data_IF_888555551176
#
_entry.id   IF_888555551176
#
_cell.length_a   1.000
_cell.length_b   1.000
_cell.length_c   1.000
_cell.angle_alpha   90.00
_cell.angle_beta   90.00
_cell.angle_gamma   90.00
#
_symmetry.space_group_name_H-M   'P 1'
#
loop_
_entity.id
_entity.type
_entity.pdbx_description
1 polymer ?
#
# COMPACT_ATOMS: atom_id res chain seq x y z
N UNK A 1 11.68 8.52 0.16
CA UNK A 1 11.75 7.44 -0.18
C UNK A 1 12.16 6.98 0.97
N UNK A 2 12.16 5.87 1.93
CA UNK A 2 12.44 5.06 2.58
C UNK A 2 13.14 3.94 2.57
N UNK A 3 14.74 3.60 2.86
CA UNK A 3 15.31 2.76 2.40
C UNK A 3 14.66 0.98 3.24
N UNK A 4 14.53 -0.08 2.23
CA UNK A 4 14.08 -1.42 2.77
C UNK A 4 15.12 -2.32 2.27
N UNK A 5 15.95 -2.95 3.58
CA UNK A 5 17.37 -3.55 3.61
C UNK A 5 16.85 -4.95 2.85
N UNK A 6 17.62 -5.89 2.44
CA UNK A 6 17.51 -6.79 1.37
C UNK A 6 16.67 -7.92 2.27
N UNK A 7 16.04 -9.09 1.82
CA UNK A 7 15.50 -9.93 3.26
C UNK A 7 14.68 -10.84 2.27
N UNK A 8 14.31 -11.91 2.94
CA UNK A 8 13.03 -12.66 2.04
C UNK A 8 11.05 -12.43 2.85
N UNK A 9 10.77 -13.19 2.10
CA UNK A 9 8.93 -13.21 2.66
C UNK A 9 8.37 -14.74 2.25
N UNK A 10 7.97 -15.16 3.19
CA UNK A 10 7.31 -16.61 3.11
C UNK A 10 6.36 -16.38 3.01
N UNK A 11 6.01 -17.46 1.39
CA UNK A 11 4.70 -17.70 0.71
C UNK A 11 3.60 -18.70 1.61
N UNK A 12 2.39 -17.94 2.04
CA UNK A 12 1.59 -18.84 2.65
C UNK A 12 1.55 -20.03 2.30
N UNK A 13 0.93 -20.49 0.87
CA UNK A 13 0.97 -21.35 -0.01
C UNK A 13 1.89 -22.43 -0.18
N UNK A 14 2.99 -22.12 -0.27
CA UNK A 14 4.16 -23.05 -0.13
C UNK A 14 4.90 -23.53 1.13
N UNK A 15 5.13 -22.28 1.67
CA UNK A 15 6.24 -22.32 2.61
C UNK A 15 7.62 -21.97 2.22
N UNK A 16 7.84 -21.84 0.88
CA UNK A 16 8.95 -21.10 0.13
C UNK A 16 9.66 -19.74 0.27
N UNK A 17 10.48 -19.44 0.95
CA UNK A 17 11.20 -18.20 0.84
C UNK A 17 11.15 -16.96 -0.07
N UNK A 18 10.57 -16.36 -0.32
CA UNK A 18 11.10 -15.06 -1.75
C UNK A 18 11.76 -14.41 -1.46
N UNK A 19 12.79 -14.46 -2.09
CA UNK A 19 14.15 -13.38 -2.27
C UNK A 19 13.59 -12.00 -2.32
N UNK A 20 13.95 -11.25 -1.74
CA UNK A 20 13.98 -9.86 -1.86
C UNK A 20 15.22 -8.99 -1.69
N UNK A 21 15.78 -7.86 -3.08
CA UNK A 21 17.21 -7.69 -2.65
C UNK A 21 16.68 -5.91 -2.15
N UNK A 22 17.56 -5.36 -1.43
CA UNK A 22 17.48 -4.22 -1.23
C UNK A 22 17.10 -3.12 -2.03
N UNK A 23 15.71 -2.43 -1.78
CA UNK A 23 15.64 -1.57 -2.75
C UNK A 23 15.35 -0.03 -1.58
N UNK A 24 14.39 0.93 -2.15
CA UNK A 24 13.53 2.15 -1.73
C UNK A 24 12.05 2.21 -1.80
N UNK A 25 11.32 2.33 -1.37
CA UNK A 25 9.98 2.84 -1.18
C UNK A 25 9.23 4.13 -0.91
N UNK A 26 8.54 4.63 -1.47
CA UNK A 26 7.47 6.42 -1.09
C UNK A 26 7.32 5.98 0.24
N UNK A 27 7.52 7.01 1.13
CA UNK A 27 7.06 6.75 3.23
C UNK A 27 5.17 6.61 3.13
N UNK A 28 5.02 7.39 2.17
CA UNK A 28 3.50 7.60 2.17
C UNK A 28 2.98 7.19 1.20
N UNK A 29 1.52 6.53 0.75
CA UNK A 29 0.80 6.76 -0.47
C UNK A 29 1.44 7.93 -1.22
N UNK A 30 1.27 8.04 -2.40
CA UNK A 30 0.98 9.13 -3.33
C UNK A 30 0.17 9.63 -3.23
N UNK A 31 0.19 11.03 -2.98
CA UNK A 31 -0.85 12.34 -2.66
C UNK A 31 -1.66 12.80 -3.64
N UNK A 32 -2.63 13.22 -3.18
CA UNK A 32 -3.79 13.71 -5.05
C UNK A 32 -2.67 14.85 -5.29
N UNK A 33 -1.85 16.37 -4.29
CA UNK A 33 -1.32 17.14 -5.15
C UNK A 33 0.23 16.67 -5.82
N UNK A 34 0.63 15.56 -5.29
CA UNK A 34 1.65 14.73 -5.76
C UNK A 34 1.45 14.09 -7.28
N UNK A 35 0.15 13.34 -7.40
CA UNK A 35 -0.58 12.85 -8.77
C UNK A 35 -0.96 13.41 -9.45
N UNK A 36 -1.47 14.62 -9.13
CA UNK A 36 -1.68 16.05 -10.04
C UNK A 36 -0.52 16.88 -10.55
N UNK A 37 0.32 17.28 -9.98
CA UNK A 37 1.52 17.72 -10.04
C UNK A 37 2.10 17.26 -11.18
N UNK A 38 1.85 15.38 -11.62
CA UNK A 38 2.94 15.14 -12.55
C UNK A 38 2.04 14.40 -14.27
N UNK A 39 0.64 13.80 -13.33
CA UNK A 39 -0.41 13.54 -14.53
C UNK A 39 -0.99 14.88 -14.84
N UNK A 40 -1.22 15.84 -14.30
CA UNK A 40 -2.49 17.35 -14.87
C UNK A 40 -3.58 17.03 -14.36
N UNK A 41 -3.91 16.03 -13.85
CA UNK A 41 -5.28 15.65 -12.97
C UNK A 41 -5.45 14.71 -12.01
N UNK A 42 -6.39 15.12 -11.00
CA UNK A 42 -6.69 14.72 -9.86
C UNK A 42 -8.03 13.89 -10.35
N UNK A 43 -8.02 12.34 -10.03
CA UNK A 43 -9.19 11.47 -10.40
C UNK A 43 -10.07 10.99 -9.60
N UNK A 44 -9.21 11.50 -8.05
CA UNK A 44 -9.95 10.81 -6.58
C UNK A 44 -11.40 11.19 -6.23
N UNK A 45 -12.18 10.71 -5.75
CA UNK A 45 -13.21 10.85 -5.41
C UNK A 45 -13.20 11.83 -4.12
N UNK A 46 -12.42 11.51 -3.04
CA UNK A 46 -12.39 12.25 -1.89
C UNK A 46 -11.04 13.32 -2.13
N UNK A 47 -11.35 14.87 -1.85
CA UNK A 47 -10.61 15.47 -2.44
C UNK A 47 -10.11 16.39 -0.88
N UNK A 48 -8.68 16.77 -1.35
CA UNK A 48 -7.52 17.35 -0.10
C UNK A 48 -6.25 16.52 -0.55
N UNK A 49 -5.28 17.58 -0.42
CA UNK A 49 -3.91 17.82 -1.16
C UNK A 49 -3.04 16.48 -0.58
N UNK A 50 -3.03 16.17 0.38
CA UNK A 50 -2.17 15.57 1.67
C UNK A 50 -3.44 14.24 1.27
N UNK A 51 -4.17 14.00 1.10
CA UNK A 51 -4.60 12.38 0.79
C UNK A 51 -4.09 11.58 -0.27
N UNK A 52 -4.61 10.33 0.17
CA UNK A 52 -3.90 9.12 -0.92
C UNK A 52 -4.69 9.80 -2.33
N UNK A 53 -4.04 9.25 -3.44
CA UNK A 53 -4.95 9.57 -4.40
C UNK A 53 -5.45 8.17 -4.72
N UNK A 54 -6.81 8.37 -4.89
CA UNK A 54 -7.42 7.31 -5.45
C UNK A 54 -8.51 7.02 -6.76
N UNK A 55 -9.20 5.94 -7.07
CA UNK A 55 -9.63 6.18 -8.25
C UNK A 55 -8.68 6.25 -9.64
N UNK A 56 -7.39 5.86 -9.39
CA UNK A 56 -6.90 5.07 -10.55
C UNK A 56 -6.84 3.34 -10.47
N UNK A 57 -6.43 3.57 -12.17
CA UNK A 57 -6.55 1.99 -12.31
C UNK A 57 -4.80 1.55 -11.89
N UNK A 58 -4.56 0.19 -11.94
CA UNK A 58 -2.89 -0.24 -12.10
C UNK A 58 -1.83 0.80 -13.08
N UNK A 59 -3.00 0.60 -14.38
CA UNK A 59 -2.11 1.32 -15.49
C UNK A 59 -1.47 2.93 -15.61
N UNK A 60 -2.43 3.48 -14.57
CA UNK A 60 -2.46 5.24 -14.00
C UNK A 60 -1.18 4.88 -13.19
N UNK A 61 -1.37 4.45 -12.24
CA UNK A 61 -0.54 4.00 -11.25
C UNK A 61 0.64 3.35 -11.60
N UNK A 62 1.14 2.57 -12.83
CA UNK A 62 2.27 2.36 -13.06
C UNK A 62 3.01 3.33 -13.80
N UNK A 63 1.61 4.25 -14.68
CA UNK A 63 2.20 4.97 -15.97
C UNK A 63 2.59 6.89 -14.52
N UNK A 64 2.08 6.86 -13.57
CA UNK A 64 3.19 7.86 -12.69
C UNK A 64 4.05 7.68 -12.20
N UNK A 65 4.09 6.15 -11.65
CA UNK A 65 5.66 5.81 -11.18
C UNK A 65 6.25 5.85 -12.66
N UNK A 66 6.70 5.04 -13.27
CA UNK A 66 7.00 5.21 -14.54
C UNK A 66 7.98 6.79 -14.61
N UNK A 67 7.09 7.81 -15.16
CA UNK A 67 7.51 8.85 -15.35
C UNK A 67 7.92 9.81 -14.21
N UNK A 68 8.53 9.24 -13.08
CA UNK A 68 9.19 9.43 -11.93
C UNK A 68 10.59 8.80 -12.10
N UNK A 69 10.17 8.12 -12.98
CA UNK A 69 11.74 6.84 -13.26
C UNK A 69 11.79 5.55 -11.94
N UNK A 70 10.57 5.27 -11.65
CA UNK A 70 10.15 4.62 -10.28
C UNK A 70 9.35 3.85 -11.01
N UNK A 71 8.84 2.66 -9.79
CA UNK A 71 7.98 1.21 -10.86
C UNK A 71 6.77 1.47 -9.43
N UNK A 72 6.43 0.43 -9.39
CA UNK A 72 4.99 -0.13 -8.78
C UNK A 72 6.20 -1.21 -7.55
N UNK A 73 5.59 -0.96 -6.39
CA UNK A 73 6.34 -2.81 -5.68
C UNK A 73 6.13 -3.57 -6.25
N UNK A 74 6.66 -4.81 -6.05
CA UNK A 74 6.32 -6.34 -6.33
C UNK A 74 5.39 -6.52 -4.95
N UNK A 75 4.35 -7.36 -5.00
CA UNK A 75 3.48 -7.92 -3.84
C UNK A 75 4.69 -8.04 -2.80
N UNK A 76 5.77 -9.27 -2.80
CA UNK A 76 7.13 -9.29 -1.90
C UNK A 76 7.13 -8.27 -1.05
N UNK A 77 8.19 -7.37 -2.42
CA UNK A 77 8.73 -6.00 -1.80
C UNK A 77 7.77 -5.39 -0.56
N UNK A 78 6.35 -5.29 -1.52
CA UNK A 78 5.23 -4.80 -0.17
C UNK A 78 5.27 -5.05 0.91
N UNK A 79 5.36 -6.90 0.88
CA UNK A 79 5.28 -7.55 2.28
C UNK A 79 5.87 -7.00 3.23
N UNK A 80 7.41 -7.30 2.71
CA UNK A 80 8.28 -7.18 3.56
C UNK A 80 8.80 -5.71 4.03
N UNK A 81 8.67 -4.64 3.19
CA UNK A 81 8.40 -3.21 3.60
C UNK A 81 7.69 -3.13 4.89
N UNK A 82 6.26 -3.90 4.81
CA UNK A 82 5.12 -3.50 5.64
C UNK A 82 5.57 -4.40 6.75
N UNK A 83 6.13 -5.53 6.53
CA UNK A 83 6.89 -6.26 8.13
C UNK A 83 7.91 -5.47 8.99
N UNK A 84 8.78 -4.87 8.21
CA UNK A 84 10.14 -4.18 8.96
C UNK A 84 10.60 -4.55 9.90
N UNK A 85 10.87 -6.15 9.11
CA UNK A 85 11.73 -7.24 10.53
C UNK A 85 10.50 -8.17 10.98
N UNK A 86 9.63 -7.57 11.47
CA UNK A 86 7.87 -8.29 12.20
C UNK A 86 7.90 -9.54 11.96
N UNK A 87 8.02 -10.77 11.89
CA UNK A 87 7.18 -12.02 11.88
C UNK A 87 5.70 -12.26 11.85
N UNK A 88 5.42 -11.44 13.17
CA UNK A 88 3.57 -11.11 13.44
C UNK A 88 2.72 -11.11 12.62
N UNK A 89 1.57 -11.04 12.94
CA UNK A 89 0.37 -11.22 12.14
C UNK A 89 0.22 -9.60 11.52
N UNK A 90 0.89 -8.39 12.16
CA UNK A 90 0.64 -6.99 12.03
C UNK A 90 1.44 -6.56 12.21
N UNK A 91 2.55 -5.52 11.63
CA UNK A 91 3.79 -4.86 11.90
C UNK A 91 3.87 -4.68 13.16
N UNK A 92 2.70 -4.54 13.97
CA UNK A 92 2.52 -3.99 15.43
C UNK A 92 2.76 -5.14 16.05
N UNK A 93 2.42 -6.36 16.01
CA UNK A 93 1.96 -7.17 16.87
C UNK A 93 0.79 -8.28 15.82
N UNK A 94 0.04 -9.19 16.77
CA UNK A 94 -0.71 -10.14 16.72
C UNK A 94 -2.39 -9.62 17.48
N UNK A 95 -2.18 -8.26 17.68
CA UNK A 95 -3.30 -7.63 18.90
C UNK A 95 -3.89 -7.06 17.93
N UNK A 96 -4.97 -6.90 17.58
CA UNK A 96 -5.84 -5.97 17.01
C UNK A 96 -6.04 -4.64 18.05
N UNK A 97 -5.55 -4.83 19.21
CA UNK A 97 -6.08 -3.61 20.26
C UNK A 97 -5.51 -2.13 19.66
N UNK A 98 -4.35 -2.42 19.21
CA UNK A 98 -3.25 -1.05 18.86
C UNK A 98 -3.39 -0.70 16.96
N UNK A 99 -4.48 -1.62 16.27
CA UNK A 99 -5.30 -0.88 15.04
C UNK A 99 -5.25 0.01 14.85
N UNK A 100 -5.96 0.81 15.55
CA UNK A 100 -6.28 2.55 15.56
C UNK A 100 -5.06 3.21 15.78
N UNK A 101 -3.98 2.95 15.92
CA UNK A 101 -3.30 4.06 16.32
C UNK A 101 -1.77 3.81 14.87
N UNK A 102 -2.48 2.82 14.07
CA UNK A 102 -1.21 2.33 13.22
C UNK A 102 -2.17 2.25 11.66
N UNK A 103 -3.47 1.95 11.79
CA UNK A 103 -4.31 2.59 10.33
C UNK A 103 -5.63 2.63 10.43
N UNK A 104 -5.95 3.40 9.43
CA UNK A 104 -7.86 4.03 8.81
C UNK A 104 -8.24 3.10 8.40
N UNK A 105 -9.02 2.63 9.26
CA UNK A 105 -10.13 1.69 9.12
C UNK A 105 -11.53 1.79 9.17
N UNK A 106 -12.66 0.59 9.04
CA UNK A 106 -13.69 1.02 8.98
C UNK A 106 -14.48 1.65 10.27
N UNK A 107 -13.35 1.38 11.68
CA UNK A 107 -14.05 2.26 12.27
C UNK A 107 -13.78 3.12 13.09
N UNK A 108 -12.62 3.71 12.81
CA UNK A 108 -11.65 5.23 12.86
C UNK A 108 -11.83 5.74 11.73
N UNK A 109 -11.83 5.50 10.51
CA UNK A 109 -11.71 6.09 9.40
C UNK A 109 -13.13 7.24 8.61
N UNK A 110 -14.23 7.22 9.22
CA UNK A 110 -15.12 8.02 9.37
C UNK A 110 -15.96 7.81 8.05
N UNK A 111 -15.54 6.89 7.16
CA UNK A 111 -16.24 6.32 5.97
C UNK A 111 -15.23 7.22 4.80
N UNK A 112 -14.11 7.46 5.19
CA UNK A 112 -13.26 8.48 4.29
C UNK A 112 -11.70 7.87 4.36
N UNK A 113 -10.79 8.37 2.93
CA UNK A 113 -9.07 8.71 3.25
C UNK A 113 -9.07 9.85 3.95
N UNK A 114 -7.93 9.53 5.05
CA UNK A 114 -7.13 10.30 5.55
C UNK A 114 -5.90 10.97 5.15
N UNK A 115 -5.22 12.23 5.57
CA UNK A 115 -4.45 12.63 5.35
C UNK A 115 -2.93 11.48 5.33
N UNK A 116 -2.23 11.17 4.23
CA UNK A 116 -0.75 10.66 4.54
C UNK A 116 -0.13 10.52 5.95
N UNK A 117 0.19 9.95 6.21
CA UNK A 117 1.47 9.96 7.59
C UNK A 117 0.54 10.54 8.91
N UNK A 118 -0.59 10.38 9.38
CA UNK A 118 -1.04 10.61 10.20
C UNK A 118 -1.23 9.78 11.82
N UNK A 119 -0.98 8.63 10.95
CA UNK A 119 -0.69 6.96 11.87
C UNK A 119 0.42 6.88 12.43
N UNK A 120 0.56 5.75 13.08
CA UNK A 120 2.53 5.44 13.74
C UNK A 120 2.59 4.97 12.32
N UNK A 121 4.26 5.11 11.72
CA UNK A 121 4.93 4.21 10.95
C UNK A 121 5.56 2.40 11.75
N UNK A 122 6.07 2.07 10.61
CA UNK A 122 6.99 1.06 11.23
C UNK A 122 7.99 1.42 11.44
N UNK A 123 8.93 0.16 11.35
CA UNK A 123 10.04 0.52 12.01
C UNK A 123 10.72 1.02 10.79
N UNK A 124 10.55 0.89 9.54
CA UNK A 124 11.52 1.22 8.36
C UNK A 124 10.89 3.05 8.35
N UNK A 125 10.20 3.44 8.95
CA UNK A 125 9.31 5.10 8.92
C UNK A 125 8.24 4.99 7.56
N UNK A 126 7.83 3.54 7.61
CA UNK A 126 6.77 3.88 6.51
C UNK A 126 5.63 3.92 6.92
N UNK A 127 4.53 4.85 6.27
CA UNK A 127 3.47 5.07 7.74
C UNK A 127 1.97 4.32 6.07
N UNK A 128 0.91 3.82 6.79
CA UNK A 128 -0.27 4.13 5.69
C UNK A 128 0.10 2.66 5.44
N UNK A 129 0.99 1.60 5.80
CA UNK A 129 1.23 0.23 5.29
C UNK A 129 0.07 -0.72 5.95
N UNK A 130 -1.05 -0.03 6.49
CA UNK A 130 -2.16 -0.60 7.14
C UNK A 130 -3.30 0.38 6.65
N UNK A 131 -4.35 0.28 5.85
CA UNK A 131 -5.32 1.18 6.02
C UNK A 131 -5.41 2.09 4.81
N UNK A 132 -5.98 2.81 5.03
CA UNK A 132 -6.51 4.52 4.23
C UNK A 132 -6.46 3.92 3.10
N UNK A 133 -5.90 3.40 2.07
CA UNK A 133 -6.06 2.79 0.79
C UNK A 133 -5.10 1.56 0.51
N UNK A 134 -6.28 0.48 -0.17
CA UNK A 134 -5.47 -0.63 -0.77
C UNK A 134 -4.61 0.07 -2.01
N UNK A 135 -3.07 -0.55 -1.93
CA UNK A 135 -2.25 -0.09 -2.88
C UNK A 135 -1.90 -1.26 -3.98
N UNK A 136 -2.12 -1.06 -5.03
CA UNK A 136 -1.56 -1.61 -6.37
C UNK A 136 -0.50 -1.81 -6.56
N UNK A 137 0.20 -3.06 -6.80
CA UNK A 137 1.52 -4.04 -6.71
C UNK A 137 1.85 -4.19 -8.52
N UNK A 138 2.76 -4.10 -8.59
CA UNK A 138 3.64 -4.55 -9.62
C UNK A 138 3.21 -6.46 -10.10
N UNK A 139 2.97 -7.14 -8.80
CA UNK A 139 2.60 -8.20 -9.13
C UNK A 139 1.34 -8.84 -9.84
N UNK A 140 1.59 -9.91 -10.92
CA UNK A 140 0.48 -10.55 -11.37
C UNK A 140 -0.17 -11.56 -10.78
N UNK A 141 -1.85 -11.99 -10.91
CA UNK A 141 -2.75 -13.18 -10.75
C UNK A 141 -2.94 -13.45 -11.89
N UNK A 142 -3.83 -14.40 -11.95
CA UNK A 142 -4.61 -15.74 -12.68
C UNK A 142 -5.44 -14.46 -13.49
N UNK A 143 -5.88 -14.98 -15.00
CA UNK A 143 -6.84 -14.36 -15.69
C UNK A 143 -6.37 -12.94 -15.75
N UNK A 144 -4.97 -12.52 -15.65
CA UNK A 144 -4.39 -10.93 -15.92
C UNK A 144 -5.09 -9.91 -14.61
N UNK A 145 -5.59 -10.48 -13.49
CA UNK A 145 -5.26 -9.76 -12.68
C UNK A 145 -4.37 -9.33 -12.25
N UNK A 146 -4.13 -8.38 -11.12
CA UNK A 146 -3.18 -7.86 -10.17
C UNK A 146 -3.22 -7.68 -8.97
N UNK A 147 -2.25 -7.92 -7.51
CA UNK A 147 -2.55 -8.19 -6.58
C UNK A 147 -2.20 -6.66 -6.09
N UNK A 148 -2.83 -6.21 -4.79
CA UNK A 148 -3.28 -5.41 -4.20
C UNK A 148 -3.12 -5.89 -2.69
N UNK A 149 -2.58 -5.15 -1.38
CA UNK A 149 -2.12 -4.99 -0.48
C UNK A 149 -2.49 -3.79 0.62
N UNK A 150 -2.79 -4.25 2.00
CA UNK A 150 -2.15 -2.84 2.92
C UNK A 150 -3.79 -3.17 3.55
N UNK A 151 -5.26 -2.91 2.95
CA UNK A 151 -6.39 -2.62 3.22
C UNK A 151 -7.06 -1.66 2.59
N UNK A 152 -7.62 -0.80 3.78
CA UNK A 152 -8.10 0.70 3.54
C UNK A 152 -9.08 0.69 4.56
N UNK A 153 -9.76 2.31 4.31
CA UNK A 153 -10.39 3.29 5.48
C UNK A 153 -11.75 2.13 5.74
N UNK A 154 -12.30 1.44 4.53
CA UNK A 154 -13.30 0.90 4.67
C UNK A 154 -13.51 -0.41 5.00
N UNK A 155 -12.42 -1.07 5.11
CA UNK A 155 -12.23 -2.28 5.77
C UNK A 155 -12.60 -2.68 7.10
N UNK A 156 -12.40 -3.78 7.73
CA UNK A 156 -12.01 -4.10 8.90
C UNK A 156 -10.64 -4.23 9.19
N UNK A 157 -9.80 -3.58 10.73
CA UNK A 157 -8.38 -3.68 10.88
C UNK A 157 -7.70 -5.24 10.22
N UNK A 158 -8.83 -6.44 10.53
CA UNK A 158 -7.95 -7.76 9.94
C UNK A 158 -7.84 -7.76 8.30
N UNK A 159 -8.03 -6.60 7.38
CA UNK A 159 -7.61 -6.94 6.18
C UNK A 159 -6.23 -5.93 6.06
N UNK A 160 -5.58 -5.19 7.54
CA UNK A 160 -4.76 -4.34 7.50
C UNK A 160 -3.09 -5.44 7.94
N UNK A 161 -3.68 -6.75 7.95
CA UNK A 161 -2.39 -7.60 8.45
C UNK A 161 -1.17 -7.75 7.06
N UNK A 162 0.25 -7.37 7.56
CA UNK A 162 0.62 -7.74 6.42
C UNK A 162 1.00 -8.28 4.97
N UNK A 163 0.86 -9.73 5.16
CA UNK A 163 0.48 -10.80 4.25
C UNK A 163 -0.84 -10.32 3.66
N UNK A 164 -1.91 -9.82 3.58
CA UNK A 164 -3.29 -9.94 3.35
C UNK A 164 -3.39 -9.13 2.09
N UNK A 165 -3.52 -9.94 1.33
CA UNK A 165 -3.98 -9.64 -0.20
C UNK A 165 -5.10 -10.00 -1.13
N UNK A 166 -5.65 -9.36 -1.64
CA UNK A 166 -7.05 -8.99 -2.64
C UNK A 166 -6.39 -8.69 -4.24
N UNK A 167 -6.99 -9.24 -5.20
CA UNK A 167 -6.59 -9.32 -6.45
C UNK A 167 -7.98 -8.58 -7.36
N UNK A 168 -7.89 -7.33 -8.17
CA UNK A 168 -8.83 -7.11 -8.76
C UNK A 168 -8.20 -7.03 -10.53
N UNK A 169 -8.98 -6.41 -11.04
CA UNK A 169 -9.30 -6.49 -12.40
C UNK A 169 -8.08 -5.04 -12.68
N UNK A 170 -6.85 -5.03 -13.75
CA UNK A 170 -6.14 -3.54 -13.79
C UNK A 170 -6.81 -2.86 -14.34
N UNK A 171 -8.03 -2.60 -15.13
CA UNK A 171 -8.82 -1.33 -15.36
C UNK A 171 -9.87 -1.09 -14.37
N UNK A 172 -9.82 -1.59 -13.24
CA UNK A 172 -10.81 -0.59 -12.20
C UNK A 172 -10.39 0.50 -11.44
N UNK A 173 -10.95 1.13 -10.63
CA UNK A 173 -11.09 2.26 -10.20
C UNK A 173 -11.85 2.39 -9.59
N UNK A 174 -11.53 2.23 -7.74
CA UNK A 174 -11.99 2.31 -6.77
C UNK A 174 -11.80 3.39 -5.86
N UNK A 175 -12.38 3.86 -4.93
CA UNK A 175 -12.57 5.10 -4.31
C UNK A 175 -11.59 4.62 -2.64
N UNK A 176 -11.11 3.59 -2.85
CA UNK A 176 -10.51 2.92 -1.53
C UNK A 176 -9.32 2.39 -2.14
N UNK A 177 -8.72 2.46 -3.63
CA UNK A 177 -7.29 1.75 -4.08
C UNK A 177 -6.78 3.06 -4.34
N UNK A 178 -5.57 3.46 -3.97
CA UNK A 178 -4.24 4.00 -4.41
C UNK A 178 -2.76 3.25 -4.37
N UNK A 179 -2.10 4.02 -4.50
CA UNK A 179 -0.47 3.07 -4.50
C UNK A 179 0.50 3.87 -4.11
N UNK A 180 1.72 3.29 -3.98
CA UNK A 180 3.06 3.99 -3.70
C UNK A 180 4.02 3.49 -4.64
N UNK A 181 4.95 3.90 -5.06
CA UNK A 181 6.30 3.63 -5.81
C UNK A 181 6.93 3.16 -5.07
N UNK A 182 8.30 2.39 -5.49
CA UNK A 182 9.47 1.90 -5.40
C UNK A 182 10.59 2.27 -6.13
N UNK A 183 12.11 1.83 -6.20
CA UNK A 183 13.10 2.23 -7.22
C UNK A 183 14.33 1.46 -6.93
#
# INVERSE_FOLDING_TARGET
>A
MAAVPEGSVVRASSKDAVPVDAFHMDKTEVTQEQYLKVMGENPSYFKGKNLPVEKVNWHEADAYCRKLGKRLPTEWEWELAARAGSDTTFYWGDSLQEADAHGWHKKNASKKTHPVGEKQPNAFGLHDMAGNVWEWTASDHENGGKVQRGGSWRNSAFSMRSSHRILSNPIYRYHYVGFRCAR
#
